data_IF_239286753220
#
_entry.id   IF_239286753220
#
_cell.length_a   1.000
_cell.length_b   1.000
_cell.length_c   1.000
_cell.angle_alpha   90.00
_cell.angle_beta   90.00
_cell.angle_gamma   90.00
#
_symmetry.space_group_name_H-M   'P 1'
#
loop_
_entity.id
_entity.type
_entity.pdbx_description
1 polymer ?
#
# COMPACT_ATOMS: atom_id res chain seq x y z
N UNK A 1 -11.29 -10.15 17.06
CA UNK A 1 -10.65 -9.44 15.78
C UNK A 1 -11.28 -9.61 14.47
N UNK A 2 -11.83 -10.63 13.76
CA UNK A 2 -12.58 -10.95 12.73
C UNK A 2 -13.98 -10.13 12.43
N UNK A 3 -14.73 -10.16 13.33
CA UNK A 3 -16.04 -9.46 13.33
C UNK A 3 -16.06 -7.88 13.10
N UNK A 4 -14.74 -7.24 14.09
CA UNK A 4 -14.81 -6.04 13.49
C UNK A 4 -14.76 -5.07 12.40
N UNK A 5 -14.15 -6.12 11.74
CA UNK A 5 -13.55 -5.49 10.18
C UNK A 5 -14.27 -6.16 9.30
N UNK A 6 -15.28 -7.15 9.64
CA UNK A 6 -16.29 -7.53 7.86
C UNK A 6 -15.67 -8.00 6.89
N UNK A 7 -16.41 -7.49 5.94
CA UNK A 7 -16.00 -7.70 4.70
C UNK A 7 -14.19 -7.45 4.15
N UNK A 8 -13.79 -6.52 5.25
CA UNK A 8 -12.24 -5.76 4.84
C UNK A 8 -11.29 -7.13 5.22
N UNK A 9 -11.69 -7.74 6.21
CA UNK A 9 -10.63 -9.07 6.67
C UNK A 9 -11.21 -10.28 6.10
N UNK A 10 -12.24 -10.52 5.51
CA UNK A 10 -12.16 -11.32 4.33
C UNK A 10 -11.92 -11.44 3.28
N UNK A 11 -11.81 -9.97 3.02
CA UNK A 11 -10.73 -9.85 1.05
C UNK A 11 -9.10 -9.43 1.54
N UNK A 12 -8.70 -9.93 2.95
CA UNK A 12 -7.12 -10.41 3.09
C UNK A 12 -6.91 -12.06 2.40
N UNK A 13 -8.02 -12.91 2.47
CA UNK A 13 -7.67 -13.71 1.38
C UNK A 13 -8.34 -14.21 0.77
N UNK A 14 -8.73 -12.99 -0.46
CA UNK A 14 -9.64 -12.90 -1.36
C UNK A 14 -9.05 -12.71 -2.57
N UNK A 15 -9.78 -12.13 -3.51
CA UNK A 15 -8.84 -12.11 -4.97
C UNK A 15 -7.56 -11.27 -4.67
N UNK A 16 -6.41 -11.47 -5.61
CA UNK A 16 -5.16 -10.97 -5.85
C UNK A 16 -5.41 -9.75 -5.71
N UNK A 17 -4.23 -9.01 -5.56
CA UNK A 17 -3.95 -7.33 -4.97
C UNK A 17 -3.29 -6.52 -6.33
N UNK A 18 -3.73 -5.91 -7.33
CA UNK A 18 -2.87 -5.33 -8.17
C UNK A 18 -2.15 -4.18 -7.67
N UNK A 19 -0.94 -4.45 -7.67
CA UNK A 19 0.06 -3.40 -7.46
C UNK A 19 -0.48 -2.08 -8.23
N UNK A 20 -0.86 -1.15 -7.35
CA UNK A 20 -1.13 0.59 -7.89
C UNK A 20 -1.51 0.52 -8.99
N UNK A 21 -2.79 -0.98 -8.60
CA UNK A 21 -3.91 -0.63 -9.52
C UNK A 21 -3.49 -2.04 -10.75
N UNK A 22 -4.58 -1.91 -11.68
CA UNK A 22 -4.03 -2.95 -12.99
C UNK A 22 -3.50 -2.10 -13.98
N UNK A 23 -2.15 -2.22 -13.73
CA UNK A 23 -2.15 -0.85 -14.88
C UNK A 23 -1.08 -1.61 -16.17
N UNK A 24 -0.56 -0.88 -17.21
CA UNK A 24 0.18 -1.51 -18.53
C UNK A 24 0.87 -0.69 -19.14
N UNK A 25 2.14 -1.12 -19.99
CA UNK A 25 2.74 0.05 -20.57
C UNK A 25 2.56 0.73 -21.14
N UNK A 26 1.15 0.61 -21.96
CA UNK A 26 0.52 1.18 -23.29
C UNK A 26 -0.85 1.05 -22.87
N UNK A 27 -1.68 1.11 -21.53
CA UNK A 27 -2.52 0.98 -21.06
C UNK A 27 -2.58 2.29 -20.03
N UNK A 28 -3.59 1.87 -18.90
CA UNK A 28 -4.06 3.21 -18.13
C UNK A 28 -2.69 3.10 -16.96
N UNK A 29 -1.69 4.05 -16.92
CA UNK A 29 -0.81 4.53 -15.49
C UNK A 29 -0.67 3.37 -14.76
N UNK A 30 0.44 3.47 -13.71
CA UNK A 30 0.57 3.18 -12.56
C UNK A 30 -0.11 4.01 -11.77
N UNK A 31 -1.15 3.61 -10.26
CA UNK A 31 -1.93 4.66 -9.54
C UNK A 31 -3.23 6.14 -10.16
N UNK A 32 -3.41 5.31 -11.10
CA UNK A 32 -4.45 6.42 -12.12
C UNK A 32 -5.84 5.45 -11.56
N UNK A 33 -6.80 6.49 -12.17
CA UNK A 33 -7.96 6.39 -12.11
C UNK A 33 -8.79 5.17 -12.91
N UNK A 34 -7.87 4.62 -14.12
CA UNK A 34 -7.75 4.27 -14.93
C UNK A 34 -7.61 2.65 -14.78
N UNK A 35 -6.16 2.39 -13.98
CA UNK A 35 -5.74 1.33 -13.65
C UNK A 35 -6.65 0.68 -12.70
N UNK A 36 -7.57 1.41 -12.02
CA UNK A 36 -8.21 1.32 -10.35
C UNK A 36 -9.43 0.42 -10.94
N UNK A 37 -9.99 1.22 -12.44
CA UNK A 37 -11.47 0.81 -12.90
C UNK A 37 -11.12 -0.88 -13.62
N UNK A 38 -9.46 -0.62 -14.26
CA UNK A 38 -9.30 -2.32 -14.76
C UNK A 38 -9.32 -3.03 -13.95
N UNK A 39 -8.64 -2.47 -12.71
CA UNK A 39 -8.23 -3.78 -11.07
C UNK A 39 -9.68 -4.24 -11.22
N UNK A 40 -11.09 -3.32 -10.83
CA UNK A 40 -12.09 -3.34 -10.40
C UNK A 40 -13.03 -4.21 -11.28
N UNK A 41 -12.91 -4.31 -12.68
CA UNK A 41 -13.17 -4.42 -13.45
C UNK A 41 -12.93 -6.48 -13.76
N UNK A 42 -11.42 -6.85 -13.43
CA UNK A 42 -11.10 -7.81 -13.36
C UNK A 42 -11.17 -8.59 -12.04
N UNK A 43 -11.61 -8.29 -11.20
CA UNK A 43 -12.35 -8.44 -9.54
C UNK A 43 -11.12 -8.65 -9.10
N UNK A 44 -9.99 -8.09 -9.17
CA UNK A 44 -8.74 -8.20 -8.60
C UNK A 44 -8.65 -6.96 -6.73
N UNK A 45 -8.19 -6.77 -6.14
CA UNK A 45 -8.46 -6.05 -4.56
C UNK A 45 -7.12 -5.28 -5.24
N UNK A 46 -6.97 -3.63 -4.76
CA UNK A 46 -5.65 -2.60 -5.27
C UNK A 46 -4.97 -2.39 -3.64
N UNK A 47 -3.69 -2.40 -4.85
CA UNK A 47 -2.84 -2.11 -3.70
C UNK A 47 -2.75 -0.35 -4.31
N UNK A 48 -3.09 0.70 -3.52
CA UNK A 48 -2.23 2.50 -3.92
C UNK A 48 -1.22 3.09 -3.32
N UNK A 49 -0.16 4.13 -3.18
CA UNK A 49 0.34 5.08 -2.33
C UNK A 49 -0.12 6.02 -2.34
N UNK A 50 -0.27 6.60 -1.08
CA UNK A 50 -0.43 7.93 -0.71
C UNK A 50 0.31 9.03 -0.56
N UNK A 51 0.77 10.26 -0.53
CA UNK A 51 1.82 11.24 0.00
C UNK A 51 1.40 12.67 0.19
N UNK A 52 1.27 13.16 1.01
CA UNK A 52 0.70 14.45 1.46
C UNK A 52 1.52 15.70 0.79
N UNK A 53 0.24 17.05 -0.09
CA UNK A 53 0.78 17.66 -0.89
C UNK A 53 1.21 19.02 0.27
N UNK A 54 1.71 20.44 -0.47
CA UNK A 54 1.73 21.22 -0.14
C UNK A 54 0.79 22.09 1.13
N UNK A 55 -0.53 21.72 0.60
CA UNK A 55 -1.30 22.46 0.82
C UNK A 55 -2.44 21.12 1.65
N UNK A 56 -1.90 19.97 2.34
CA UNK A 56 -2.12 19.07 3.11
C UNK A 56 -3.14 18.06 2.36
N UNK A 57 -3.43 17.58 1.33
CA UNK A 57 -4.44 16.87 0.39
C UNK A 57 -3.41 15.39 0.10
N UNK A 58 -3.97 14.18 0.62
CA UNK A 58 -3.95 13.10 0.05
C UNK A 58 -3.65 12.66 -1.29
N UNK A 59 -2.41 12.62 -2.10
CA UNK A 59 -2.64 12.19 -3.27
C UNK A 59 -2.23 11.04 -3.67
N UNK A 60 -2.64 10.20 -5.03
CA UNK A 60 -2.20 8.91 -5.42
C UNK A 60 -1.34 9.06 -6.00
N UNK A 61 0.00 8.67 -5.50
CA UNK A 61 1.21 8.86 -5.82
C UNK A 61 2.52 7.74 -5.26
N UNK A 62 3.46 6.84 -6.28
CA UNK A 62 4.28 6.03 -5.59
C UNK A 62 5.85 7.07 -5.26
N UNK A 63 6.06 7.74 -6.37
CA UNK A 63 7.85 8.52 -5.98
C UNK A 63 7.59 9.37 -5.12
N UNK A 64 8.46 9.92 -4.62
CA UNK A 64 9.04 11.10 -3.72
C UNK A 64 8.94 12.68 -4.70
N UNK A 65 9.58 12.28 -6.59
CA UNK A 65 9.65 13.10 -7.30
C UNK A 65 8.77 12.92 -8.36
N UNK A 66 8.36 13.88 -8.68
CA UNK A 66 6.91 13.84 -10.02
C UNK A 66 8.04 13.40 -11.37
N UNK A 67 9.23 13.52 -11.32
CA UNK A 67 10.32 13.47 -12.88
C UNK A 67 9.86 12.01 -13.27
N UNK A 68 9.74 10.88 -13.24
CA UNK A 68 9.68 9.42 -13.64
C UNK A 68 8.41 9.21 -14.32
N UNK A 69 7.08 10.15 -13.73
CA UNK A 69 5.67 9.66 -14.17
C UNK A 69 4.89 10.69 -15.02
N UNK A 70 5.66 12.26 -14.83
CA UNK A 70 4.59 13.12 -15.31
C UNK A 70 5.85 13.67 -16.29
N UNK A 71 7.13 13.73 -16.01
CA UNK A 71 7.63 14.58 -16.70
C UNK A 71 8.20 16.19 -16.26
N UNK A 72 7.78 16.52 -14.63
CA UNK A 72 7.60 17.39 -14.55
C UNK A 72 8.41 16.79 -13.42
N UNK A 73 9.98 18.19 -13.19
CA UNK A 73 10.81 18.17 -12.06
C UNK A 73 10.13 18.52 -10.90
N UNK A 74 10.60 18.19 -9.65
CA UNK A 74 10.06 18.31 -7.98
C UNK A 74 9.92 17.43 -7.41
N UNK A 75 9.53 17.68 -6.21
CA UNK A 75 9.13 16.74 -5.11
C UNK A 75 7.35 17.14 -5.06
N UNK A 76 6.47 15.90 -4.95
CA UNK A 76 4.83 16.00 -4.91
C UNK A 76 4.53 17.03 -3.89
N UNK A 77 5.23 16.81 -2.59
CA UNK A 77 5.21 17.63 -1.53
C UNK A 77 5.38 19.40 -1.73
N UNK A 78 5.96 19.68 -2.74
CA UNK A 78 6.13 21.36 -2.83
C UNK A 78 5.09 21.98 -4.00
N UNK A 79 4.02 20.89 -4.45
CA UNK A 79 2.82 21.20 -5.09
C UNK A 79 1.70 20.98 -4.35
N UNK A 80 0.52 21.51 -5.00
CA UNK A 80 -0.70 22.19 -4.26
C UNK A 80 -2.10 20.25 -5.04
N UNK A 81 -2.75 20.16 -4.30
CA UNK A 81 -3.15 19.26 -5.19
C UNK A 81 -4.08 19.96 -6.33
N UNK A 82 -4.38 21.02 -6.80
CA UNK A 82 -5.12 21.69 -7.53
C UNK A 82 -4.00 21.19 -8.53
N UNK A 83 -2.46 21.80 -8.48
CA UNK A 83 -1.69 21.44 -9.60
C UNK A 83 -2.03 20.16 -10.27
N UNK A 84 -1.76 19.04 -8.87
CA UNK A 84 -0.92 17.76 -9.46
C UNK A 84 -2.42 17.66 -9.77
N UNK A 85 -3.60 17.51 -9.52
CA UNK A 85 -4.84 17.10 -10.38
C UNK A 85 -4.69 17.34 -12.00
N UNK A 86 -3.63 18.41 -12.50
CA UNK A 86 -3.99 18.80 -14.00
C UNK A 86 -2.48 18.16 -14.04
N UNK A 87 -1.92 17.11 -13.66
CA UNK A 87 -0.30 16.57 -13.90
C UNK A 87 -1.37 15.26 -14.58
N UNK A 88 -0.83 15.24 -15.74
CA UNK A 88 -0.56 14.07 -16.77
C UNK A 88 0.46 13.05 -16.20
N UNK A 89 -0.27 11.68 -16.04
CA UNK A 89 0.49 10.76 -15.78
C UNK A 89 1.04 9.92 -17.00
N UNK A 90 2.49 9.43 -17.65
CA UNK A 90 3.16 9.01 -18.14
C UNK A 90 2.64 9.03 -19.62
N UNK A 91 2.19 10.58 -19.84
CA UNK A 91 2.13 11.10 -21.21
C UNK A 91 -0.04 10.88 -21.32
N UNK A 92 -0.26 10.31 -20.65
CA UNK A 92 -1.58 9.85 -21.13
C UNK A 92 -2.95 11.25 -20.59
N UNK A 93 -4.19 11.13 -20.82
CA UNK A 93 -5.12 11.82 -20.32
C UNK A 93 -5.47 12.10 -18.96
N UNK A 94 -4.83 10.69 -18.08
CA UNK A 94 -4.91 10.42 -16.91
C UNK A 94 -3.84 11.12 -16.35
N UNK A 95 -4.91 11.93 -14.85
CA UNK A 95 -4.03 13.34 -14.02
C UNK A 95 -3.28 11.97 -12.75
N UNK A 96 -2.68 13.03 -11.55
CA UNK A 96 -2.78 12.26 -10.49
C UNK A 96 -3.78 12.67 -9.83
N UNK A 97 -4.39 11.54 -9.18
CA UNK A 97 -5.63 11.53 -8.43
C UNK A 97 -5.73 11.95 -6.60
N UNK A 98 -6.49 12.10 -6.22
CA UNK A 98 -6.35 12.47 -4.89
C UNK A 98 -7.40 10.90 -3.80
N UNK A 99 -7.14 10.81 -2.91
CA UNK A 99 -7.15 9.49 -2.24
C UNK A 99 -8.83 9.51 -1.90
N UNK A 100 -9.43 10.53 -2.50
CA UNK A 100 -11.33 10.59 -1.89
C UNK A 100 -11.87 10.24 -3.18
N UNK A 101 -10.92 10.73 -4.85
CA UNK A 101 -11.40 9.92 -6.35
C UNK A 101 -11.37 8.87 -6.17
N UNK A 102 -9.98 8.18 -5.78
CA UNK A 102 -9.25 6.89 -6.08
C UNK A 102 -11.02 6.00 -5.10
N UNK A 103 -11.22 6.07 -4.30
CA UNK A 103 -12.18 5.65 -2.78
C UNK A 103 -13.32 5.85 -3.47
N UNK A 104 -14.07 6.58 -4.19
CA UNK A 104 -14.90 7.26 -4.90
C UNK A 104 -15.48 6.02 -5.92
N UNK A 105 -14.49 5.97 -6.75
CA UNK A 105 -14.30 5.08 -8.19
C UNK A 105 -14.50 4.03 -7.22
N UNK A 106 -13.88 3.68 -6.78
CA UNK A 106 -13.82 2.16 -6.46
C UNK A 106 -14.99 1.64 -5.50
N UNK A 107 -15.38 2.26 -4.80
CA UNK A 107 -16.58 1.73 -3.85
C UNK A 107 -16.46 0.54 -3.12
N UNK A 108 -16.92 -0.50 -3.24
CA UNK A 108 -17.45 -1.50 -2.59
C UNK A 108 -16.87 -2.63 -3.81
N UNK A 109 -16.40 -2.36 -4.87
CA UNK A 109 -16.05 -3.18 -5.65
C UNK A 109 -14.75 -4.15 -5.50
N UNK A 110 -13.98 -3.46 -5.09
CA UNK A 110 -12.53 -3.88 -4.77
C UNK A 110 -11.83 -3.63 -3.07
N UNK A 111 -11.05 -4.40 -2.26
CA UNK A 111 -10.53 -3.91 -1.65
C UNK A 111 -9.28 -2.92 -1.52
N UNK A 112 -9.36 -1.77 -1.43
CA UNK A 112 -8.28 -0.90 -1.41
C UNK A 112 -7.47 -1.01 -0.12
N UNK A 113 -5.86 -1.48 -0.51
CA UNK A 113 -4.76 -1.63 0.22
C UNK A 113 -4.09 -0.21 0.14
N UNK A 114 -4.12 0.69 0.86
CA UNK A 114 -3.41 2.40 1.14
C UNK A 114 -1.65 2.30 1.74
N UNK A 115 -0.85 2.53 0.95
CA UNK A 115 0.33 2.53 1.54
C UNK A 115 0.47 3.68 1.89
N UNK A 116 0.70 4.25 3.38
CA UNK A 116 1.57 5.72 3.57
C UNK A 116 2.75 5.71 3.72
N UNK A 117 3.17 6.87 2.36
CA UNK A 117 4.29 7.04 2.07
C UNK A 117 4.81 8.23 2.82
N UNK A 118 5.42 7.98 4.38
CA UNK A 118 6.04 9.16 4.96
C UNK A 118 7.21 9.03 5.25
N UNK A 119 8.35 9.67 5.21
CA UNK A 119 9.53 9.62 5.79
C UNK A 119 9.56 9.28 7.76
N UNK A 120 10.66 8.27 7.88
CA UNK A 120 10.62 8.36 8.89
C UNK A 120 10.53 9.44 10.11
N UNK A 121 9.97 9.55 10.84
CA UNK A 121 9.96 10.27 11.89
C UNK A 121 9.03 12.02 12.06
N UNK A 122 7.88 11.83 10.91
CA UNK A 122 7.28 12.83 10.42
C UNK A 122 5.39 12.07 10.41
N UNK A 123 5.44 11.31 11.32
CA UNK A 123 3.94 10.88 11.87
C UNK A 123 2.61 11.77 11.53
N UNK A 124 1.82 11.77 11.41
CA UNK A 124 0.44 12.77 12.03
C UNK A 124 -0.53 13.22 10.99
N UNK A 125 0.54 14.03 10.10
CA UNK A 125 -0.60 14.76 8.72
C UNK A 125 -1.19 14.14 8.09
N UNK A 126 -0.16 13.45 6.78
CA UNK A 126 -0.75 12.36 6.23
C UNK A 126 -1.98 10.96 6.80
N UNK A 127 -1.50 10.76 7.49
CA UNK A 127 -2.53 9.54 8.75
C UNK A 127 -3.60 10.78 8.96
N UNK A 128 -3.56 11.62 9.50
CA UNK A 128 -4.89 12.54 9.78
C UNK A 128 -5.69 12.62 8.61
N UNK A 129 -4.70 13.04 7.82
CA UNK A 129 -5.46 13.56 6.24
C UNK A 129 -6.34 12.41 5.49
N UNK A 130 -5.56 10.85 5.18
CA UNK A 130 -6.10 10.10 5.07
C UNK A 130 -7.14 9.60 6.68
N UNK A 131 -6.92 9.31 7.16
CA UNK A 131 -8.46 9.07 8.52
C UNK A 131 -9.62 10.00 7.99
N UNK A 132 -9.34 11.30 7.72
CA UNK A 132 -10.53 12.19 7.34
C UNK A 132 -11.30 11.85 6.38
N UNK A 133 -10.51 11.00 5.35
CA UNK A 133 -11.35 10.48 3.73
C UNK A 133 -11.72 9.35 3.99
N UNK A 134 -11.06 8.51 5.16
CA UNK A 134 -11.76 7.42 5.49
C UNK A 134 -13.21 7.19 6.28
N UNK A 135 -13.65 8.50 7.14
CA UNK A 135 -14.31 8.06 8.00
C UNK A 135 -15.89 8.93 7.03
N UNK A 136 -15.68 8.84 5.83
CA UNK A 136 -16.52 9.32 4.74
C UNK A 136 -16.97 8.07 4.03
N UNK A 137 -15.83 7.02 3.76
CA UNK A 137 -15.68 6.02 2.90
C UNK A 137 -16.37 4.53 3.83
N UNK A 138 -17.41 3.85 2.94
CA UNK A 138 -17.90 2.59 3.45
C UNK A 138 -17.56 1.57 2.76
N UNK A 139 -16.43 1.43 1.82
CA UNK A 139 -15.95 0.26 1.24
C UNK A 139 -14.60 -0.61 2.42
N UNK A 140 -14.21 -1.69 1.71
CA UNK A 140 -13.36 -2.50 2.65
C UNK A 140 -12.05 -1.79 1.94
N UNK A 141 -11.33 -1.24 3.29
CA UNK A 141 -10.07 -0.73 3.21
C UNK A 141 -9.17 -1.36 4.19
N UNK A 142 -7.73 -1.10 3.95
CA UNK A 142 -6.47 -1.00 4.77
C UNK A 142 -5.79 0.12 4.69
N UNK A 143 -5.03 0.30 5.96
CA UNK A 143 -3.68 1.29 5.84
C UNK A 143 -2.57 0.09 5.64
N UNK A 144 -1.49 0.21 4.88
CA UNK A 144 -0.20 -0.76 4.83
C UNK A 144 0.77 0.54 5.08
N UNK A 145 1.95 0.05 5.36
CA UNK A 145 3.22 0.95 5.04
C UNK A 145 4.61 0.41 5.67
N UNK A 146 5.62 0.96 6.17
CA UNK A 146 6.70 0.01 6.53
C UNK A 146 7.11 1.29 7.82
N UNK A 147 6.25 2.50 7.79
CA UNK A 147 6.94 3.10 9.43
C UNK A 147 6.22 2.34 10.45
N UNK A 148 6.72 2.17 11.51
CA UNK A 148 5.64 1.09 12.71
C UNK A 148 4.96 2.03 12.94
N UNK A 149 5.49 3.53 13.79
CA UNK A 149 4.71 4.45 14.06
C UNK A 149 3.63 5.35 13.30
N UNK A 150 3.17 4.98 11.93
CA UNK A 150 2.09 5.74 11.24
C UNK A 150 1.03 4.43 11.80
N UNK A 151 1.38 3.16 11.96
CA UNK A 151 0.46 2.21 11.95
C UNK A 151 0.36 2.52 13.76
N UNK A 152 1.07 3.14 14.69
CA UNK A 152 0.51 2.96 16.30
C UNK A 152 -0.58 3.98 15.92
N UNK A 153 0.06 5.69 14.84
CA UNK A 153 -0.69 6.38 15.13
C UNK A 153 -2.44 6.08 14.62
N UNK A 154 -2.70 4.88 13.66
CA UNK A 154 -4.36 4.20 13.29
C UNK A 154 -4.80 3.83 14.73
N UNK A 155 -3.75 3.31 15.12
CA UNK A 155 -4.23 2.20 16.20
C UNK A 155 -4.75 2.98 17.27
N UNK A 156 -4.46 4.33 17.98
CA UNK A 156 -4.81 5.02 18.63
C UNK A 156 -6.24 5.86 17.88
N UNK A 157 -5.97 6.33 17.03
CA UNK A 157 -7.22 7.52 16.21
C UNK A 157 -8.29 6.44 15.28
N UNK A 158 -7.93 6.02 14.60
CA UNK A 158 -8.76 4.83 13.99
C UNK A 158 -8.67 3.16 14.28
N UNK A 159 -8.84 2.88 15.06
CA UNK A 159 -8.72 1.88 15.84
C UNK A 159 -9.61 0.35 14.49
N UNK A 160 -10.71 0.91 14.20
CA UNK A 160 -11.77 0.67 13.49
C UNK A 160 -11.31 -0.02 11.67
N UNK A 161 -9.59 0.69 11.23
CA UNK A 161 -9.49 0.11 9.99
C UNK A 161 -8.18 -0.86 10.32
N UNK A 162 -8.37 -1.73 9.07
CA UNK A 162 -7.26 -2.49 9.11
C UNK A 162 -5.67 -2.66 8.80
N UNK A 163 -4.89 -2.86 9.69
CA UNK A 163 -3.48 -2.45 9.48
C UNK A 163 -2.49 -3.14 9.22
N UNK A 164 -1.83 -3.07 7.47
CA UNK A 164 -0.62 -4.35 7.91
C UNK A 164 0.68 -3.73 7.73
N UNK A 165 1.49 -4.42 7.99
CA UNK A 165 2.91 -4.04 8.19
C UNK A 165 3.73 -4.14 6.69
N UNK A 166 4.45 -3.24 6.33
CA UNK A 166 5.21 -4.04 5.32
C UNK A 166 6.55 -4.22 5.78
N UNK A 167 6.98 -5.18 5.31
CA UNK A 167 8.62 -5.24 5.46
C UNK A 167 9.22 -6.13 4.71
N UNK A 168 10.69 -6.12 4.37
CA UNK A 168 11.40 -6.81 3.12
C UNK A 168 12.90 -7.45 4.30
N UNK A 169 13.87 -7.91 3.21
CA UNK A 169 14.78 -8.13 3.88
C UNK A 169 15.87 -6.92 4.27
N UNK A 170 15.61 -5.93 3.96
CA UNK A 170 16.78 -4.93 4.57
C UNK A 170 18.24 -5.19 3.65
N UNK A 171 18.34 -5.86 3.11
CA UNK A 171 19.54 -6.26 2.79
C UNK A 171 19.97 -5.62 1.37
N UNK A 172 19.22 -4.57 0.76
CA UNK A 172 19.56 -4.50 -0.85
C UNK A 172 19.56 -2.47 -0.38
N UNK A 173 20.22 -2.02 -1.36
CA UNK A 173 20.43 -0.45 -1.78
C UNK A 173 19.51 0.78 -1.17
N UNK A 174 17.93 -0.31 -1.21
CA UNK A 174 17.16 0.91 -0.65
C UNK A 174 17.12 1.03 0.97
N UNK A 175 17.39 -0.03 1.77
CA UNK A 175 17.93 0.27 2.84
C UNK A 175 18.83 0.87 3.55
N UNK A 176 20.22 1.21 2.63
CA UNK A 176 21.06 2.05 3.04
C UNK A 176 20.93 3.52 4.00
N UNK A 177 20.14 3.84 4.05
CA UNK A 177 19.42 5.11 5.07
C UNK A 177 18.92 5.02 5.92
N UNK A 178 19.17 3.13 6.97
CA UNK A 178 18.18 3.11 7.74
C UNK A 178 19.95 2.65 8.17
N UNK A 179 20.05 2.51 9.51
CA UNK A 179 21.50 2.27 10.54
C UNK A 179 20.90 0.72 10.66
N UNK A 180 22.34 0.19 10.27
CA UNK A 180 22.94 -1.21 10.38
C UNK A 180 21.68 -1.94 11.04
N UNK A 181 21.76 -1.30 12.64
CA UNK A 181 20.49 -2.21 13.61
C UNK A 181 19.47 -1.81 13.63
N UNK A 182 19.20 -0.87 12.79
CA UNK A 182 17.04 -0.72 12.85
C UNK A 182 16.88 -1.44 11.81
N UNK A 183 17.40 -1.39 10.61
CA UNK A 183 17.57 -2.91 9.36
C UNK A 183 17.59 -4.48 9.97
N UNK A 184 18.42 -4.61 10.64
CA UNK A 184 18.55 -6.19 11.69
C UNK A 184 16.87 -6.11 12.29
N UNK A 185 16.94 -4.90 13.15
CA UNK A 185 15.35 -5.32 13.94
C UNK A 185 14.13 -5.65 13.13
N UNK A 186 14.07 -4.57 11.91
CA UNK A 186 13.15 -4.51 10.91
C UNK A 186 13.02 -5.84 9.91
N UNK A 187 14.01 -6.37 9.75
CA UNK A 187 14.22 -7.77 8.71
C UNK A 187 13.88 -9.02 10.12
N UNK A 188 13.92 -8.69 11.41
CA UNK A 188 13.47 -10.08 12.60
C UNK A 188 12.43 -9.56 12.62
N UNK A 189 11.31 -8.48 11.78
CA UNK A 189 10.06 -8.40 12.59
C UNK A 189 9.78 -7.93 13.96
N UNK A 190 10.99 -6.98 14.37
CA UNK A 190 10.85 -7.00 15.53
C UNK A 190 9.88 -5.36 15.69
N UNK A 191 9.93 -4.57 14.82
CA UNK A 191 8.78 -3.59 14.71
C UNK A 191 7.23 -4.15 14.93
N UNK A 192 7.09 -5.42 14.71
CA UNK A 192 5.34 -5.46 14.65
C UNK A 192 4.92 -5.05 16.17
N UNK A 193 5.91 -5.44 16.86
CA UNK A 193 5.47 -4.59 18.47
C UNK A 193 5.01 -3.50 18.82
N UNK A 194 5.54 -2.35 17.89
CA UNK A 194 5.15 -0.62 17.88
C UNK A 194 3.77 -0.85 17.27
N UNK A 195 4.06 -1.37 15.75
CA UNK A 195 2.95 -1.06 14.69
C UNK A 195 1.63 -1.44 15.15
N UNK A 196 1.84 -2.89 15.86
CA UNK A 196 0.11 -3.54 16.41
C UNK A 196 -0.56 -3.96 15.34
N UNK A 197 -0.23 -4.65 14.19
CA UNK A 197 -1.05 -4.71 12.58
C UNK A 197 -1.84 -5.71 12.69
N UNK A 198 -2.70 -5.86 12.06
CA UNK A 198 -3.55 -6.92 12.10
C UNK A 198 -3.21 -7.94 11.24
N UNK A 199 -2.39 -8.09 9.79
CA UNK A 199 -1.83 -9.07 9.10
C UNK A 199 -0.24 -8.26 8.47
N UNK A 200 0.66 -8.97 8.03
CA UNK A 200 1.76 -8.27 7.52
C UNK A 200 2.28 -8.47 6.24
N UNK A 201 2.56 -7.50 5.39
CA UNK A 201 2.85 -7.16 3.94
C UNK A 201 4.57 -7.63 3.78
N UNK A 202 4.60 -9.23 3.26
CA UNK A 202 6.43 -9.01 3.16
C UNK A 202 6.81 -9.76 2.10
N UNK A 203 8.24 -9.15 1.84
CA UNK A 203 8.78 -8.81 0.38
C UNK A 203 9.27 -10.69 0.14
N UNK A 204 8.74 -10.63 -0.82
CA UNK A 204 9.45 -11.87 -1.33
C UNK A 204 10.72 -12.54 -0.66
N UNK A 205 11.40 -11.73 -0.94
CA UNK A 205 13.01 -11.56 -0.39
C UNK A 205 13.02 -11.88 1.09
N UNK A 206 12.05 -12.51 1.75
CA UNK A 206 11.73 -12.74 2.91
C UNK A 206 11.17 -14.02 3.25
N UNK A 207 10.02 -14.63 2.20
CA UNK A 207 10.07 -15.78 2.03
C UNK A 207 10.45 -16.97 1.42
N UNK A 208 10.63 -18.28 2.53
CA UNK A 208 10.00 -18.60 3.19
C UNK A 208 10.28 -17.70 4.63
N UNK A 209 9.69 -17.75 6.02
CA UNK A 209 10.40 -17.32 6.99
C UNK A 209 9.39 -17.89 8.23
N UNK A 210 10.54 -18.56 9.21
CA UNK A 210 9.49 -19.09 9.86
C UNK A 210 9.10 -18.51 11.13
N UNK A 211 9.90 -17.12 11.10
CA UNK A 211 9.04 -15.98 12.71
C UNK A 211 7.77 -15.57 11.44
N UNK A 212 7.72 -15.32 10.20
CA UNK A 212 6.25 -15.09 9.32
C UNK A 212 5.45 -16.37 9.51
N UNK A 213 5.70 -17.43 9.66
CA UNK A 213 5.00 -18.78 9.67
C UNK A 213 4.53 -19.01 11.22
N UNK A 214 5.36 -18.18 11.91
CA UNK A 214 4.94 -18.01 13.15
C UNK A 214 3.53 -17.07 13.59
N UNK A 215 3.41 -15.87 12.76
CA UNK A 215 3.00 -15.13 13.40
C UNK A 215 1.15 -15.52 12.83
N UNK A 216 1.61 -16.38 11.28
CA UNK A 216 0.62 -17.10 10.31
C UNK A 216 -0.28 -17.80 11.24
N UNK A 217 0.21 -19.20 11.62
CA UNK A 217 -0.38 -20.17 12.34
C UNK A 217 -1.06 -19.20 13.70
N UNK A 218 -0.42 -18.12 14.38
CA UNK A 218 -1.43 -17.38 15.20
C UNK A 218 -2.34 -16.81 14.95
N UNK A 219 -2.94 -16.80 13.77
CA UNK A 219 -4.01 -16.38 13.00
C UNK A 219 -3.70 -14.78 12.30
N UNK A 220 -2.28 -14.44 12.26
CA UNK A 220 -2.25 -13.28 12.32
C UNK A 220 -1.83 -13.40 9.86
N UNK A 221 -2.70 -12.76 9.60
CA UNK A 221 -2.38 -13.21 7.58
C UNK A 221 -1.38 -12.44 7.51
N UNK A 222 -0.74 -13.09 6.19
CA UNK A 222 0.08 -12.89 5.52
C UNK A 222 0.14 -12.84 3.80
N UNK A 223 0.64 -11.13 3.47
CA UNK A 223 0.49 -11.07 1.93
C UNK A 223 2.27 -10.74 1.60
N UNK A 224 2.00 -11.43 0.48
CA UNK A 224 3.66 -11.64 0.10
C UNK A 224 3.19 -10.24 -1.10
N UNK A 225 4.63 -9.54 -1.12
CA UNK A 225 4.82 -8.41 -2.57
C UNK A 225 6.06 -8.71 -2.96
N UNK A 226 6.61 -7.95 -4.48
CA UNK A 226 5.56 -7.63 -5.26
C UNK A 226 5.63 -9.05 -6.12
N UNK A 227 4.92 -10.02 -6.24
CA UNK A 227 4.96 -10.92 -7.75
C UNK A 227 4.90 -10.28 -9.33
N UNK A 228 5.80 -10.44 -9.43
CA UNK A 228 6.06 -10.19 -11.17
C UNK A 228 6.04 -10.89 -12.18
N UNK A 229 5.79 -12.32 -12.07
CA UNK A 229 6.07 -14.19 -12.07
C UNK A 229 5.14 -14.48 -11.93
N UNK A 230 4.34 -15.46 -12.71
CA UNK A 230 4.01 -16.73 -12.23
C UNK A 230 4.72 -17.66 -11.52
N UNK A 231 6.18 -17.61 -11.59
CA UNK A 231 6.59 -18.53 -10.76
C UNK A 231 7.15 -17.93 -9.19
N UNK A 232 7.78 -16.77 -9.17
CA UNK A 232 7.78 -15.94 -7.89
C UNK A 232 6.73 -16.18 -6.80
N UNK A 233 5.41 -16.03 -7.54
CA UNK A 233 4.14 -16.49 -6.76
C UNK A 233 4.22 -18.00 -6.07
N UNK A 234 4.54 -18.87 -7.10
CA UNK A 234 4.15 -20.63 -7.17
C UNK A 234 5.27 -20.78 -5.62
N UNK A 235 6.39 -20.47 -5.84
CA UNK A 235 8.02 -20.53 -4.65
C UNK A 235 6.82 -19.76 -3.15
N UNK A 236 6.63 -18.97 -3.07
CA UNK A 236 5.77 -18.48 -1.35
C UNK A 236 4.19 -18.54 -1.42
N UNK A 237 3.76 -19.29 -2.12
CA UNK A 237 2.29 -19.41 -2.00
C UNK A 237 1.78 -20.63 -1.01
N UNK A 238 2.92 -21.28 -0.31
CA UNK A 238 2.22 -22.17 0.90
C UNK A 238 3.08 -21.70 2.10
N UNK A 239 3.71 -20.20 1.97
CA UNK A 239 3.69 -19.71 2.92
C UNK A 239 3.37 -18.02 3.10
N UNK A 240 1.92 -17.58 2.30
CA UNK A 240 1.48 -16.50 2.90
C UNK A 240 -0.59 -16.36 2.43
N UNK A 241 -0.75 -15.80 3.05
CA UNK A 241 -2.17 -16.00 2.53
C UNK A 241 -2.80 -15.12 1.44
N UNK A 242 -2.07 -14.41 0.50
CA UNK A 242 -2.36 -13.48 -0.81
C UNK A 242 -1.59 -13.35 -0.83
N UNK A 243 -1.56 -12.40 -2.74
CA UNK A 243 -0.05 -11.38 -2.57
C UNK A 243 -0.54 -10.05 -3.43
N UNK A 244 0.50 -9.13 -3.59
CA UNK A 244 0.59 -8.07 -4.38
C UNK A 244 1.03 -8.81 -5.63
N UNK A 245 0.26 -8.36 -7.02
CA UNK A 245 0.99 -8.54 -7.96
C UNK A 245 1.25 -7.32 -8.75
N UNK A 246 2.17 -7.40 -10.19
CA UNK A 246 1.92 -6.49 -11.50
C UNK A 246 2.29 -7.47 -12.35
N UNK A 247 2.63 -6.73 -13.56
CA UNK A 247 2.98 -7.13 -14.89
C UNK A 247 2.17 -8.80 -15.37
N UNK A 248 1.86 -9.34 -14.65
CA UNK A 248 1.10 -10.66 -15.24
C UNK A 248 -0.50 -10.61 -14.35
N UNK A 249 -1.27 -11.44 -15.27
CA UNK A 249 -2.88 -12.23 -14.67
C UNK A 249 -2.18 -13.14 -13.89
N UNK A 250 -2.88 -13.14 -12.65
CA UNK A 250 -2.41 -14.26 -11.91
C UNK A 250 -3.91 -15.60 -11.96
#
# INVERSE_FOLDING_TARGET
MKSQFGAAWERLYGPPIAHRGLWEPHGPPENSLGAFQAACAAGYNIELDVQLTADGEAMVFHDAKLDRMTGVEGRLSDHTAEDLGKTRLAGTDETIPTLAEALTLVGHKAMVHIEIKIPYGEVGPLERRVHEVLIDHNGPTSVIGFNPYSHSWFAEHHPGVLRGLNSYSYAGKDARNLAPELRKQYAELRHVAIAKPHFLALGLDMLPCAKADGFRKNGMPIIAWTAREPDQWNAVKGHCDNMIFEGFAP
#
